data_IF_268635249558
#
_entry.id   IF_268635249558
#
_cell.length_a   1.000
_cell.length_b   1.000
_cell.length_c   1.000
_cell.angle_alpha   90.00
_cell.angle_beta   90.00
_cell.angle_gamma   90.00
#
_symmetry.space_group_name_H-M   'P 1'
#
loop_
_entity.id
_entity.type
_entity.pdbx_description
1 polymer ?
#
# COMPACT_ATOMS: atom_id res chain seq x y z
N UNK A 1 5.32 -35.91 -13.54
CA UNK A 1 4.51 -35.83 -11.86
C UNK A 1 5.86 -34.78 -11.21
N UNK A 2 7.20 -35.45 -11.09
CA UNK A 2 8.14 -34.44 -10.68
C UNK A 2 7.94 -33.63 -10.90
N UNK A 3 7.69 -33.15 -12.13
CA UNK A 3 7.46 -31.72 -12.44
C UNK A 3 6.57 -30.66 -12.64
N UNK A 4 5.44 -31.53 -12.72
CA UNK A 4 3.86 -30.86 -11.64
C UNK A 4 3.70 -30.57 -10.39
N UNK A 5 5.03 -31.54 -9.67
CA UNK A 5 4.68 -31.25 -8.28
C UNK A 5 5.97 -29.85 -8.19
N UNK A 6 6.19 -29.86 -9.07
CA UNK A 6 7.80 -28.70 -8.44
C UNK A 6 7.21 -27.41 -9.18
N UNK A 7 6.28 -27.69 -10.04
CA UNK A 7 5.49 -26.05 -10.63
C UNK A 7 4.31 -25.78 -9.15
N UNK A 8 3.81 -27.25 -8.38
CA UNK A 8 2.88 -26.24 -7.81
C UNK A 8 3.44 -26.06 -6.67
N UNK A 9 4.42 -26.51 -6.42
CA UNK A 9 5.12 -25.71 -4.94
C UNK A 9 5.65 -24.54 -4.76
N UNK A 10 5.98 -24.09 -6.74
CA UNK A 10 6.50 -22.87 -6.39
C UNK A 10 4.90 -21.74 -6.82
N UNK A 11 3.58 -22.20 -7.35
CA UNK A 11 2.87 -21.23 -7.44
C UNK A 11 1.87 -21.15 -6.03
N UNK A 12 2.00 -22.19 -4.62
CA UNK A 12 1.71 -22.23 -3.54
C UNK A 12 3.04 -21.13 -2.78
N UNK A 13 4.03 -21.04 -2.84
CA UNK A 13 5.08 -19.93 -2.49
C UNK A 13 5.13 -18.71 -3.25
N UNK A 14 4.49 -18.57 -4.67
CA UNK A 14 4.17 -17.39 -4.86
C UNK A 14 3.21 -16.32 -4.56
N UNK A 15 2.23 -17.29 -4.52
CA UNK A 15 0.83 -16.98 -3.94
C UNK A 15 0.97 -16.64 -2.51
N UNK A 16 1.91 -16.91 -1.56
CA UNK A 16 1.74 -16.55 -0.01
C UNK A 16 2.15 -15.02 -0.44
N UNK A 17 0.89 -14.44 0.85
CA UNK A 17 1.35 -13.01 0.89
C UNK A 17 2.29 -13.16 2.15
N UNK A 18 3.80 -12.04 1.59
CA UNK A 18 4.89 -12.03 2.49
C UNK A 18 4.64 -10.88 3.69
N UNK A 19 4.83 -11.19 4.91
CA UNK A 19 5.04 -10.62 5.68
C UNK A 19 5.58 -8.91 5.22
N UNK A 20 5.14 -7.26 5.78
CA UNK A 20 5.60 -6.70 4.99
C UNK A 20 7.09 -5.73 5.67
N UNK A 21 7.58 -6.96 6.61
CA UNK A 21 8.91 -7.10 7.23
C UNK A 21 10.40 -7.09 6.24
N UNK A 22 9.83 -8.32 5.34
CA UNK A 22 10.62 -8.66 4.30
C UNK A 22 9.96 -8.81 3.45
N UNK A 23 9.82 -7.46 2.30
CA UNK A 23 9.93 -7.42 1.10
C UNK A 23 11.63 -7.16 0.64
N UNK A 24 11.93 -8.33 0.37
CA UNK A 24 12.94 -8.76 -0.25
C UNK A 24 12.44 -9.16 -1.51
N UNK A 25 13.53 -8.65 -2.76
CA UNK A 25 12.61 -8.16 -3.95
C UNK A 25 13.58 -10.41 -4.71
N UNK A 26 13.11 -10.92 -3.75
CA UNK A 26 13.35 -12.27 -3.90
C UNK A 26 12.51 -13.61 -4.32
N UNK A 27 10.90 -12.82 -4.20
CA UNK A 27 9.86 -13.84 -4.76
C UNK A 27 9.82 -14.38 -6.05
N UNK A 28 10.06 -12.91 -6.79
CA UNK A 28 9.97 -12.73 -7.98
C UNK A 28 11.21 -12.63 -8.85
N UNK A 29 12.91 -13.21 -8.71
CA UNK A 29 13.74 -12.76 -9.42
C UNK A 29 13.37 -13.73 -10.87
N UNK A 30 14.41 -13.63 -11.76
CA UNK A 30 14.22 -14.02 -12.82
C UNK A 30 14.24 -15.32 -13.26
N UNK A 31 14.42 -15.99 -12.36
CA UNK A 31 14.19 -17.32 -12.26
C UNK A 31 12.87 -18.17 -12.44
N UNK A 32 12.64 -17.37 -11.33
CA UNK A 32 11.20 -17.58 -10.87
C UNK A 32 10.21 -17.05 -11.95
N UNK A 33 9.98 -15.94 -12.61
CA UNK A 33 9.78 -15.52 -13.39
C UNK A 33 9.72 -16.50 -15.12
N UNK A 34 10.69 -16.92 -15.20
CA UNK A 34 11.08 -17.91 -16.44
C UNK A 34 10.02 -18.96 -15.80
N UNK A 35 10.29 -19.45 -14.30
CA UNK A 35 9.72 -20.54 -14.23
C UNK A 35 7.89 -20.04 -14.38
N UNK A 36 7.52 -19.49 -14.10
CA UNK A 36 5.81 -18.58 -14.16
C UNK A 36 4.92 -18.94 -15.80
N UNK A 37 6.76 -18.03 -16.49
CA UNK A 37 6.36 -18.27 -17.87
C UNK A 37 5.88 -19.46 -18.41
N UNK A 38 7.19 -20.46 -18.32
CA UNK A 38 6.83 -21.72 -18.47
C UNK A 38 5.42 -22.57 -18.31
N UNK A 39 5.21 -21.95 -17.29
CA UNK A 39 3.58 -22.70 -16.59
C UNK A 39 2.59 -22.66 -17.71
N UNK A 40 3.11 -20.94 -17.38
CA UNK A 40 1.60 -20.50 -18.69
C UNK A 40 1.21 -20.86 -19.78
N UNK A 41 2.21 -21.64 -20.23
CA UNK A 41 2.03 -22.53 -21.45
C UNK A 41 1.81 -23.79 -21.48
N UNK A 42 1.56 -24.64 -20.53
CA UNK A 42 0.70 -25.60 -20.16
C UNK A 42 -0.85 -25.30 -20.13
N UNK A 43 -1.10 -26.70 -20.93
CA UNK A 43 -2.88 -26.22 -21.33
C UNK A 43 -3.31 -28.11 -20.71
N UNK A 44 -4.24 -28.21 -20.34
CA UNK A 44 -5.23 -29.54 -20.39
C UNK A 44 -6.58 -29.96 -20.94
N UNK A 45 -6.91 -30.66 -21.17
CA UNK A 45 -8.19 -30.79 -21.79
C UNK A 45 -8.96 -31.37 -20.55
N UNK A 46 -10.10 -30.28 -20.45
CA UNK A 46 -11.51 -30.47 -19.56
C UNK A 46 -12.09 -31.67 -19.61
N UNK A 47 -13.23 -31.97 -18.94
CA UNK A 47 -14.35 -32.86 -19.02
C UNK A 47 -15.22 -32.79 -20.27
N UNK A 48 -15.04 -31.89 -21.52
CA UNK A 48 -16.13 -31.22 -22.24
C UNK A 48 -15.22 -31.30 -22.99
N UNK A 49 -13.91 -31.54 -23.30
CA UNK A 49 -12.99 -32.00 -24.24
C UNK A 49 -12.70 -30.87 -24.30
N UNK A 50 -12.42 -29.23 -23.97
CA UNK A 50 -12.11 -28.49 -24.56
C UNK A 50 -10.69 -28.40 -23.72
N UNK A 51 -9.42 -27.26 -24.88
CA UNK A 51 -8.43 -26.96 -24.38
C UNK A 51 -8.56 -25.62 -23.32
N UNK A 52 -7.95 -25.50 -21.80
CA UNK A 52 -7.69 -24.81 -20.59
C UNK A 52 -6.57 -24.79 -20.62
N UNK A 53 -6.22 -23.09 -19.92
CA UNK A 53 -4.38 -23.11 -19.57
C UNK A 53 -4.55 -23.72 -18.14
N UNK A 54 -3.16 -24.36 -17.56
CA UNK A 54 -3.15 -25.06 -16.66
C UNK A 54 -3.57 -23.66 -15.32
N UNK A 55 -3.02 -22.63 -15.79
CA UNK A 55 -2.78 -21.21 -15.05
C UNK A 55 -3.41 -20.31 -15.96
N UNK A 56 -4.64 -19.71 -15.80
CA UNK A 56 -5.02 -18.57 -16.55
C UNK A 56 -3.95 -17.38 -16.50
N UNK A 57 -3.75 -16.45 -17.69
CA UNK A 57 -3.28 -15.09 -18.14
C UNK A 57 -3.56 -14.13 -16.69
N UNK A 58 -4.92 -13.96 -16.30
CA UNK A 58 -4.86 -13.16 -15.45
C UNK A 58 -4.37 -13.78 -13.95
N UNK A 59 -4.54 -14.88 -13.57
CA UNK A 59 -3.79 -15.46 -12.58
C UNK A 59 -1.97 -15.30 -12.69
N UNK A 60 -1.74 -15.36 -13.65
CA UNK A 60 -0.15 -15.55 -14.01
C UNK A 60 0.41 -13.81 -13.92
N UNK A 61 -0.70 -13.00 -14.39
CA UNK A 61 -0.53 -11.25 -13.96
C UNK A 61 -1.31 -10.97 -12.62
N UNK A 62 -1.70 -11.19 -11.63
CA UNK A 62 -1.61 -11.44 -10.17
C UNK A 62 -0.42 -12.09 -9.50
N UNK A 63 -0.03 -13.14 -10.15
CA UNK A 63 1.40 -13.83 -9.25
C UNK A 63 2.74 -12.98 -10.13
N UNK A 64 2.23 -12.34 -10.72
CA UNK A 64 3.44 -11.24 -11.07
C UNK A 64 3.55 -10.22 -10.27
N UNK A 65 3.02 -9.72 -9.16
CA UNK A 65 2.58 -8.51 -8.67
C UNK A 65 4.15 -8.67 -7.81
N UNK A 66 5.02 -7.43 -7.88
CA UNK A 66 6.03 -7.16 -7.13
C UNK A 66 5.88 -6.31 -5.68
N UNK A 67 4.87 -6.01 -5.53
CA UNK A 67 4.67 -5.04 -4.06
C UNK A 67 3.08 -5.22 -3.82
N UNK A 68 2.86 -5.53 -2.63
CA UNK A 68 1.30 -5.92 -2.39
C UNK A 68 0.42 -7.04 -3.21
N UNK A 69 -0.66 -7.09 -3.42
CA UNK A 69 -1.58 -7.74 -3.28
C UNK A 69 -2.58 -7.27 -4.88
N UNK A 70 -2.28 -5.84 -4.99
CA UNK A 70 -3.39 -5.59 -5.96
C UNK A 70 -2.48 -5.39 -7.40
N UNK A 71 -3.75 -6.32 -8.80
CA UNK A 71 -3.12 -5.39 -9.53
C UNK A 71 -3.19 -4.19 -9.83
N UNK A 72 -2.50 -3.46 -11.07
CA UNK A 72 -2.62 -2.30 -11.58
C UNK A 72 -3.90 -2.01 -11.82
N UNK A 73 -5.27 -2.72 -12.53
CA UNK A 73 -6.57 -2.06 -12.20
C UNK A 73 -7.24 -2.36 -10.79
N UNK A 74 -6.97 -3.25 -9.91
CA UNK A 74 -7.65 -3.30 -8.67
C UNK A 74 -6.89 -2.21 -8.20
N UNK A 75 -5.74 -1.88 -7.90
CA UNK A 75 -4.96 -0.36 -7.33
C UNK A 75 -5.95 1.16 -7.27
N UNK A 76 -5.75 1.13 -9.02
CA UNK A 76 -6.69 1.98 -9.43
C UNK A 76 -7.86 2.07 -9.05
N UNK A 77 -8.98 1.28 -8.45
CA UNK A 77 -10.34 1.21 -8.46
C UNK A 77 -9.99 1.51 -6.64
N UNK A 78 -8.88 1.08 -5.51
CA UNK A 78 -9.03 1.49 -4.47
C UNK A 78 -8.46 2.94 -4.73
N UNK A 79 -7.36 3.05 -5.49
CA UNK A 79 -7.27 4.53 -5.35
C UNK A 79 -8.13 5.87 -5.81
N UNK A 80 -9.12 5.40 -6.72
CA UNK A 80 -10.17 6.31 -6.77
C UNK A 80 -11.26 6.72 -5.55
N UNK A 81 -11.09 6.01 -4.49
CA UNK A 81 -11.44 6.66 -3.30
C UNK A 81 -11.57 7.90 -2.97
N UNK A 82 -10.17 8.52 -3.33
CA UNK A 82 -9.99 9.44 -3.11
C UNK A 82 -10.74 10.65 -4.11
N UNK A 83 -11.03 10.70 -4.94
CA UNK A 83 -11.41 11.34 -6.12
C UNK A 83 -13.12 11.08 -5.55
N UNK A 84 -13.88 10.24 -5.63
CA UNK A 84 -15.13 9.92 -5.09
C UNK A 84 -15.16 10.70 -3.77
N UNK A 85 -14.40 10.81 -2.88
CA UNK A 85 -14.80 11.16 -1.41
C UNK A 85 -14.73 13.00 -1.57
N UNK A 86 -13.95 13.43 -2.95
CA UNK A 86 -13.81 14.82 -3.27
C UNK A 86 -15.29 15.29 -4.13
N UNK A 87 -15.78 13.91 -4.83
CA UNK A 87 -16.60 14.42 -5.59
C UNK A 87 -18.37 14.55 -4.57
N UNK A 88 -18.34 14.08 -3.74
CA UNK A 88 -19.16 13.92 -2.56
C UNK A 88 -18.92 15.29 -1.62
N UNK A 89 -17.73 15.73 -0.88
CA UNK A 89 -17.46 16.30 -0.18
C UNK A 89 -17.52 17.76 -0.95
N UNK A 90 -17.61 18.00 -2.32
CA UNK A 90 -17.27 19.22 -3.01
C UNK A 90 -19.00 19.50 -3.47
N UNK A 91 -19.75 18.77 -3.36
CA UNK A 91 -21.40 19.25 -2.79
C UNK A 91 -22.21 19.27 -1.87
N UNK A 92 -21.20 19.58 -0.79
CA UNK A 92 -21.63 19.92 0.73
C UNK A 92 -21.43 21.86 0.54
N UNK A 93 -22.09 22.23 1.12
CA UNK A 93 -22.47 23.80 1.51
C UNK A 93 -21.81 24.27 2.54
N UNK A 94 -20.36 24.57 2.38
CA UNK A 94 -19.40 24.42 3.95
C UNK A 94 -19.51 26.40 3.54
N UNK A 95 -19.47 26.11 5.03
CA UNK A 95 -19.17 27.63 5.42
C UNK A 95 -17.55 28.37 5.01
N UNK A 96 -17.23 29.76 4.82
CA UNK A 96 -16.33 29.72 4.57
C UNK A 96 -15.04 29.28 5.20
N UNK A 97 -14.88 28.70 6.64
CA UNK A 97 -13.48 28.40 7.14
C UNK A 97 -13.50 26.74 6.73
N UNK A 98 -14.80 26.30 6.05
CA UNK A 98 -14.20 24.63 6.06
C UNK A 98 -14.46 24.58 4.30
N UNK A 99 -14.35 25.44 3.63
CA UNK A 99 -14.67 25.51 2.13
C UNK A 99 -13.28 24.80 1.39
N UNK A 100 -12.31 23.80 1.89
CA UNK A 100 -11.00 23.82 1.42
C UNK A 100 -11.02 22.48 2.18
N UNK A 101 -12.05 22.02 3.21
CA UNK A 101 -12.37 20.28 3.22
C UNK A 101 -12.19 19.34 2.10
N UNK A 102 -12.87 19.82 1.11
CA UNK A 102 -12.96 18.73 -0.04
C UNK A 102 -11.25 18.88 -0.84
N UNK A 103 -10.85 19.98 -1.25
CA UNK A 103 -9.23 20.09 -1.57
C UNK A 103 -8.34 18.69 -0.80
N UNK A 104 -8.34 18.96 0.56
CA UNK A 104 -8.13 18.87 1.47
C UNK A 104 -7.88 17.19 1.59
N UNK A 105 -9.26 16.89 1.72
CA UNK A 105 -9.86 15.25 1.00
C UNK A 105 -8.78 14.51 0.10
N UNK A 106 -8.81 15.56 -1.24
CA UNK A 106 -8.41 15.39 -2.36
C UNK A 106 -7.29 14.63 -2.62
N UNK A 107 -6.34 14.91 -1.81
CA UNK A 107 -4.63 15.50 -1.48
C UNK A 107 -4.15 14.31 -0.89
N UNK A 108 -4.85 13.82 0.26
CA UNK A 108 -4.37 13.00 1.42
C UNK A 108 -3.14 12.10 1.35
N UNK A 109 -3.01 11.36 -0.53
CA UNK A 109 -2.43 10.51 -0.78
C UNK A 109 -1.39 11.04 -1.87
N UNK A 110 -1.25 12.45 -1.61
CA UNK A 110 -0.20 12.93 -2.33
C UNK A 110 0.84 12.56 -1.34
N UNK A 111 2.11 12.80 -2.33
CA UNK A 111 3.62 12.66 -1.99
C UNK A 111 3.94 14.03 -2.15
N UNK A 112 4.86 14.34 -1.67
CA UNK A 112 5.94 15.73 -1.86
C UNK A 112 6.69 15.43 -2.99
N UNK A 113 6.93 14.64 -3.24
CA UNK A 113 7.67 13.81 -3.89
C UNK A 113 7.10 14.28 -5.68
N UNK A 114 6.09 13.56 -5.70
CA UNK A 114 5.17 13.81 -6.97
C UNK A 114 4.84 12.37 -7.04
N UNK A 115 4.76 11.36 -6.45
CA UNK A 115 5.08 9.70 -6.12
C UNK A 115 3.65 9.33 -6.17
N UNK A 116 2.49 10.46 -5.40
CA UNK A 116 1.28 9.94 -4.65
C UNK A 116 0.39 10.29 -6.00
N UNK A 117 -1.03 10.23 -5.23
CA UNK A 117 -1.90 10.28 -6.65
C UNK A 117 -3.32 11.17 -5.37
N UNK A 118 -4.12 11.51 -6.50
CA UNK A 118 -4.81 11.61 -7.63
C UNK A 118 -4.08 12.44 -8.90
N UNK A 119 -2.96 13.30 -8.71
CA UNK A 119 -3.06 14.37 -9.35
C UNK A 119 -1.34 14.56 -9.53
N UNK A 120 -0.69 13.87 -8.64
CA UNK A 120 0.71 13.79 -8.13
C UNK A 120 1.39 15.07 -8.21
N UNK A 121 0.67 15.43 -7.79
CA UNK A 121 1.30 17.39 -6.83
C UNK A 121 2.62 17.33 -6.47
N UNK A 122 3.46 18.01 -6.13
CA UNK A 122 4.45 18.39 -5.41
C UNK A 122 4.43 19.10 -4.43
N UNK A 123 5.43 19.20 -3.46
CA UNK A 123 5.02 19.77 -2.10
C UNK A 123 4.46 21.70 -2.17
N UNK A 124 5.12 22.67 -3.02
CA UNK A 124 4.61 23.40 -3.07
C UNK A 124 3.03 23.99 -3.51
N UNK A 125 2.18 22.44 -4.04
CA UNK A 125 0.77 22.44 -4.52
C UNK A 125 0.12 22.03 -3.32
N UNK A 126 1.12 21.01 -2.43
CA UNK A 126 0.17 19.99 -1.67
C UNK A 126 -0.36 21.12 -0.03
N UNK A 127 -1.17 21.43 0.08
CA UNK A 127 -2.07 22.50 0.85
C UNK A 127 -1.17 21.96 2.25
N UNK A 128 -0.64 22.62 3.38
CA UNK A 128 -0.40 22.08 4.59
C UNK A 128 -1.10 21.26 5.18
N UNK A 129 -2.33 21.48 5.61
CA UNK A 129 -3.36 20.58 6.07
C UNK A 129 -3.37 19.22 5.25
N UNK A 130 -3.16 19.42 3.86
CA UNK A 130 -3.27 18.24 3.24
C UNK A 130 -1.69 17.35 3.69
N UNK A 131 -0.98 17.78 3.70
CA UNK A 131 0.00 17.33 4.71
C UNK A 131 0.35 16.57 5.87
N UNK A 132 -0.70 17.53 6.70
CA UNK A 132 -0.69 17.09 8.42
C UNK A 132 -1.71 15.41 8.19
N UNK A 133 -3.11 15.57 7.31
CA UNK A 133 -3.01 14.55 7.49
C UNK A 133 -2.53 13.21 6.97
N UNK A 134 -1.83 13.87 5.56
CA UNK A 134 -1.11 12.18 5.35
C UNK A 134 -0.45 11.84 6.38
N UNK A 135 0.46 12.51 6.77
CA UNK A 135 1.14 12.38 8.32
C UNK A 135 0.71 11.44 9.22
N UNK A 136 -0.52 11.92 9.55
CA UNK A 136 -1.85 11.06 10.21
C UNK A 136 -2.26 10.00 9.54
N UNK A 137 -3.00 9.97 8.72
CA UNK A 137 -3.29 8.66 7.99
C UNK A 137 -2.16 7.72 8.16
N UNK A 138 -1.20 7.81 7.54
CA UNK A 138 0.32 6.70 7.18
C UNK A 138 0.63 6.31 8.98
N UNK A 139 0.36 7.04 9.99
CA UNK A 139 0.38 6.69 11.72
C UNK A 139 -0.66 5.36 11.47
N UNK A 140 -1.82 5.87 11.75
CA UNK A 140 -2.88 5.03 11.71
C UNK A 140 -3.21 3.80 10.95
N UNK A 141 -2.88 3.86 9.63
CA UNK A 141 -2.81 2.65 8.85
C UNK A 141 -1.98 1.81 9.15
N UNK A 142 -0.86 2.37 9.71
CA UNK A 142 0.70 1.45 10.23
C UNK A 142 0.39 0.52 11.79
N UNK A 143 -0.16 1.64 12.27
CA UNK A 143 -0.27 1.13 13.78
C UNK A 143 -1.56 0.38 14.42
N UNK A 144 -2.59 0.76 13.19
CA UNK A 144 -4.37 -0.16 13.87
C UNK A 144 -4.22 -1.48 13.92
N UNK A 145 -4.73 -1.58 15.15
CA UNK A 145 -5.10 -3.05 15.64
C UNK A 145 -6.28 -3.82 15.14
N UNK A 146 -6.89 -3.33 14.35
CA UNK A 146 -8.59 -3.40 14.15
C UNK A 146 -8.62 -4.54 12.81
N UNK A 147 -7.14 -4.55 11.92
CA UNK A 147 -7.02 -4.87 10.75
C UNK A 147 -7.29 -6.13 11.13
N UNK A 148 -8.15 -7.17 10.12
CA UNK A 148 -7.95 -8.77 10.52
C UNK A 148 -7.07 -9.84 10.09
N UNK A 149 -6.13 -8.86 9.47
CA UNK A 149 -5.26 -9.95 8.31
C UNK A 149 -3.78 -9.03 8.77
N UNK A 150 -3.65 -7.97 9.83
CA UNK A 150 -2.46 -7.42 9.82
C UNK A 150 -2.27 -7.22 11.60
N UNK A 151 -1.15 -7.64 12.10
CA UNK A 151 -1.14 -7.22 13.97
C UNK A 151 -0.70 -5.78 13.45
N UNK A 152 -0.82 -5.25 14.53
CA UNK A 152 -0.29 -3.36 14.75
C UNK A 152 1.29 -3.30 14.92
N UNK A 153 1.79 -2.56 14.03
CA UNK A 153 3.05 -2.36 14.49
C UNK A 153 3.62 -1.49 15.62
N UNK A 154 4.15 -2.13 16.37
CA UNK A 154 4.87 -1.06 17.22
C UNK A 154 4.96 0.03 16.98
N UNK A 155 5.13 1.56 18.03
CA UNK A 155 5.44 2.62 17.76
C UNK A 155 6.39 3.10 17.15
N UNK A 156 7.35 2.30 17.51
CA UNK A 156 8.83 2.82 17.27
C UNK A 156 9.03 2.13 15.53
N UNK A 157 8.68 1.38 15.19
CA UNK A 157 8.58 0.30 14.19
C UNK A 157 7.92 1.30 12.95
N UNK A 158 6.89 2.02 13.15
CA UNK A 158 5.71 3.10 12.74
C UNK A 158 6.93 4.37 12.31
N UNK A 159 7.45 4.79 13.30
CA UNK A 159 8.19 6.16 13.08
C UNK A 159 9.23 5.87 12.33
N UNK A 160 9.89 4.56 12.57
CA UNK A 160 11.18 4.34 11.50
C UNK A 160 10.83 4.33 10.29
N UNK A 161 9.78 3.34 9.94
CA UNK A 161 8.78 3.54 8.21
C UNK A 161 8.93 5.30 8.03
N UNK A 162 8.32 5.82 8.66
CA UNK A 162 8.29 7.15 8.29
C UNK A 162 8.92 8.11 8.47
N UNK A 163 10.19 7.92 9.10
CA UNK A 163 11.66 8.52 9.02
C UNK A 163 11.84 8.53 7.74
N UNK A 164 11.82 7.04 7.23
CA UNK A 164 12.48 6.53 5.91
C UNK A 164 11.91 7.19 4.91
N UNK A 165 10.07 7.32 5.01
CA UNK A 165 9.53 8.19 3.83
C UNK A 165 9.63 9.95 3.98
N UNK A 166 9.72 10.47 4.76
CA UNK A 166 10.74 11.78 4.83
C UNK A 166 11.95 11.85 4.45
N UNK A 167 12.59 10.80 4.87
CA UNK A 167 14.21 11.05 4.37
C UNK A 167 14.04 11.36 2.88
N UNK A 168 13.28 10.08 2.24
CA UNK A 168 12.39 9.98 0.82
C UNK A 168 12.35 10.92 0.15
N UNK A 169 12.33 12.43 0.89
CA UNK A 169 11.05 13.47 0.88
C UNK A 169 9.47 12.85 -0.04
N UNK A 170 8.81 12.18 0.72
CA UNK A 170 7.71 11.56 0.30
C UNK A 170 6.51 12.39 1.39
N UNK A 171 7.17 12.36 2.62
CA UNK A 171 6.09 13.23 4.04
C UNK A 171 6.92 14.04 4.51
N UNK A 172 6.20 15.26 4.89
CA UNK A 172 6.68 16.32 5.49
C UNK A 172 7.72 15.99 6.62
N UNK A 173 8.66 16.53 6.37
CA UNK A 173 9.70 16.42 8.25
C UNK A 173 9.30 16.92 8.99
N UNK A 174 9.30 18.27 8.56
CA UNK A 174 9.04 19.06 10.01
C UNK A 174 7.12 18.56 10.82
N UNK A 175 6.59 18.17 10.17
CA UNK A 175 5.37 17.65 10.47
C UNK A 175 5.17 16.58 11.23
N UNK A 176 6.61 15.41 10.71
CA UNK A 176 6.75 14.20 11.47
C UNK A 176 7.47 14.29 12.82
N UNK A 177 8.33 15.76 13.06
CA UNK A 177 9.02 15.95 14.02
C UNK A 177 8.24 16.51 14.87
N UNK A 178 7.43 17.17 14.51
CA UNK A 178 6.28 18.02 15.58
C UNK A 178 5.77 16.66 16.37
N UNK A 179 4.54 15.60 15.28
CA UNK A 179 4.16 14.56 15.54
C UNK A 179 4.89 13.51 17.01
N UNK A 180 6.10 13.68 16.31
CA UNK A 180 6.93 12.64 17.58
C UNK A 180 7.18 13.46 18.98
N UNK A 181 7.34 14.86 18.66
CA UNK A 181 8.04 16.08 19.52
C UNK A 181 7.02 16.07 20.62
N UNK A 182 5.62 15.68 20.05
CA UNK A 182 4.17 16.11 20.75
C UNK A 182 3.96 14.50 21.50
N UNK A 183 4.22 13.92 20.94
CA UNK A 183 4.15 12.15 20.96
C UNK A 183 2.39 12.05 20.77
N UNK A 184 2.31 12.68 19.46
CA UNK A 184 0.56 12.68 19.79
C UNK A 184 -0.06 11.17 19.70
N UNK A 185 0.39 9.74 18.81
CA UNK A 185 0.06 8.55 19.10
C UNK A 185 -0.69 8.33 20.58
N UNK A 186 0.28 9.33 21.65
CA UNK A 186 -0.47 8.84 23.14
C UNK A 186 -1.70 9.37 23.11
N UNK A 187 -2.45 10.30 22.06
CA UNK A 187 -3.65 10.59 22.51
C UNK A 187 -4.30 9.17 22.27
N UNK A 188 -4.51 8.34 21.21
CA UNK A 188 -4.88 7.41 20.71
C UNK A 188 -4.26 5.86 21.86
N UNK A 189 -3.82 6.17 22.46
CA UNK A 189 -3.02 5.14 23.73
C UNK A 189 -1.85 4.37 23.82
N UNK A 190 -1.06 4.53 21.91
CA UNK A 190 -0.21 4.06 21.98
C UNK A 190 1.48 4.82 22.53
N UNK A 191 2.63 3.71 23.16
CA UNK A 191 3.50 4.34 23.74
C UNK A 191 4.42 3.74 23.15
N UNK A 192 5.81 4.63 23.29
CA UNK A 192 6.82 3.70 23.20
C UNK A 192 7.51 3.12 24.49
N UNK A 193 8.18 1.95 24.25
CA UNK A 193 8.25 1.43 25.57
C UNK A 193 9.81 2.31 26.29
N UNK A 194 9.45 2.37 27.72
CA UNK A 194 10.20 3.04 28.30
C UNK A 194 12.01 2.51 28.18
N UNK A 195 12.70 3.16 27.80
CA UNK A 195 14.15 3.07 27.28
C UNK A 195 14.72 2.87 29.01
N UNK A 196 14.91 1.62 29.53
CA UNK A 196 15.80 1.32 30.77
C UNK A 196 17.12 2.38 30.21
N UNK A 197 17.48 3.07 31.29
CA UNK A 197 18.60 3.64 31.34
C UNK A 197 19.43 3.48 32.24
#
# INVERSE_FOLDING_TARGET
MEQLNSYWELLLKVNEPEPWEDHSSEVLRPEVINQLMAISEYSYLDVDGQLKPLVSPEEIAQLMITKGNLTPAERSYVEAHVTHSYEFLKRIPWTPHLQDIPIIAYGHHEKLDGSGYPRGLTQPDIPIQTQIITVADIYDALAASDRPYKDAFPVETVLTIMRKEAAANKINRDLLELFEQRQVYQVIGHSLPLQDE
#
